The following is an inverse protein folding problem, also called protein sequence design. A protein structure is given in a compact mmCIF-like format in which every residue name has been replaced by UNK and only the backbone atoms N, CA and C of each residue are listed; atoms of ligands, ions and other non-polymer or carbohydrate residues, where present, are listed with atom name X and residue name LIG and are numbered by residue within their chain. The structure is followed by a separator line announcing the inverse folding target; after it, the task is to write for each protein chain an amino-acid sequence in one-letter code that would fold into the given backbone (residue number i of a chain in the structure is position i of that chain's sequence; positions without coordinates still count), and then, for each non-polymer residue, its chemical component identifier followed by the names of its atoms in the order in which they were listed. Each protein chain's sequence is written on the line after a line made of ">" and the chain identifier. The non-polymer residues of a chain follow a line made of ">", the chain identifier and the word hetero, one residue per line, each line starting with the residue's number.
data_IF_272691146630
#
_entry.id   IF_272691146630
#
_cell.length_a   1.000
_cell.length_b   1.000
_cell.length_c   1.000
_cell.angle_alpha   90.00
_cell.angle_beta   90.00
_cell.angle_gamma   90.00
#
_symmetry.space_group_name_H-M   'P 1'
#
loop_
_entity.id
_entity.type
_entity.pdbx_description
1 polymer ?
#
# COMPACT_ATOMS: atom_id res chain seq x y z
N UNK A 1 8.02 8.09 -11.86
CA UNK A 1 6.20 8.16 -11.23
C UNK A 1 5.77 7.54 -12.40
N UNK A 2 5.07 6.06 -12.17
CA UNK A 2 3.75 5.71 -13.04
C UNK A 2 2.61 5.95 -12.14
N UNK A 3 1.87 7.27 -12.09
CA UNK A 3 0.85 7.87 -11.71
C UNK A 3 -0.07 7.17 -12.97
N UNK A 4 -1.08 6.21 -12.98
CA UNK A 4 -1.80 6.24 -14.52
C UNK A 4 -2.52 7.73 -14.54
N UNK A 5 -2.61 7.97 -15.95
CA UNK A 5 -3.21 9.55 -15.96
C UNK A 5 -4.61 8.88 -15.81
N UNK A 6 -5.52 10.08 -15.25
CA UNK A 6 -6.51 9.94 -14.98
C UNK A 6 -7.51 10.29 -16.56
N UNK A 7 -8.88 9.75 -16.54
CA UNK A 7 -8.83 9.63 -17.86
C UNK A 7 -9.30 11.53 -18.37
N UNK A 8 -9.22 12.27 -17.37
CA UNK A 8 -9.13 13.87 -17.89
C UNK A 8 -8.31 14.43 -18.49
N UNK A 9 -7.36 13.85 -18.48
CA UNK A 9 -5.95 14.27 -19.15
C UNK A 9 -6.14 13.90 -21.07
N UNK A 10 -6.92 12.92 -21.39
CA UNK A 10 -7.30 13.30 -22.94
C UNK A 10 -7.10 14.53 -23.65
N UNK A 11 -6.34 14.94 -24.48
CA UNK A 11 -6.53 15.62 -25.54
C UNK A 11 -7.32 15.87 -26.12
N UNK A 12 -8.77 16.41 -26.00
CA UNK A 12 -10.15 16.30 -27.33
C UNK A 12 -9.64 16.27 -28.73
N UNK A 13 -10.32 15.21 -29.10
CA UNK A 13 -9.91 14.80 -30.54
C UNK A 13 -10.45 15.98 -30.96
N UNK A 14 -9.30 16.37 -32.08
CA UNK A 14 -8.98 17.42 -32.96
C UNK A 14 -9.84 17.16 -34.17
N UNK A 15 -11.01 18.34 -34.73
CA UNK A 15 -12.27 17.65 -35.64
C UNK A 15 -11.33 17.89 -36.88
N UNK A 16 -11.66 16.93 -37.97
CA UNK A 16 -10.51 16.55 -39.05
C UNK A 16 -11.39 17.65 -39.85
N UNK A 17 -10.79 18.79 -40.86
CA UNK A 17 -11.62 19.59 -41.82
C UNK A 17 -11.72 18.15 -43.02
N UNK A 18 -13.36 18.92 -43.39
CA UNK A 18 -14.80 18.30 -44.24
C UNK A 18 -13.92 17.64 -45.49
N UNK A 19 -14.26 16.26 -45.83
CA UNK A 19 -14.31 15.65 -47.15
C UNK A 19 -14.93 16.42 -48.37
N UNK A 20 -14.29 16.26 -49.56
CA UNK A 20 -15.45 17.44 -50.49
C UNK A 20 -16.13 15.62 -51.26
N UNK A 21 -17.06 16.18 -52.31
CA UNK A 21 -18.22 15.44 -52.65
C UNK A 21 -17.79 14.55 -53.84
N UNK A 22 -18.57 13.29 -54.15
CA UNK A 22 -18.99 12.68 -55.59
C UNK A 22 -17.98 11.41 -55.54
N UNK A 23 -18.44 10.05 -55.76
CA UNK A 23 -19.16 9.37 -57.15
C UNK A 23 -20.42 8.50 -56.86
N UNK A 24 -21.64 8.49 -56.98
CA UNK A 24 -22.50 6.92 -57.28
C UNK A 24 -22.18 6.31 -57.90
N UNK A 25 -21.92 5.09 -57.20
CA UNK A 25 -21.73 3.74 -58.01
C UNK A 25 -23.32 2.91 -57.08
N UNK A 26 -23.72 2.83 -58.41
CA UNK A 26 -25.24 1.66 -57.92
C UNK A 26 -24.32 0.29 -58.74
N UNK A 27 -24.69 -0.59 -57.46
CA UNK A 27 -24.52 -2.01 -57.88
C UNK A 27 -25.72 -2.63 -57.31
N UNK A 28 -26.69 -3.02 -58.42
CA UNK A 28 -27.69 -3.93 -58.39
C UNK A 28 -27.30 -5.58 -58.49
N UNK A 29 -27.68 -6.25 -57.37
CA UNK A 29 -27.80 -7.87 -57.60
C UNK A 29 -28.84 -8.50 -57.17
N UNK A 30 -29.55 -9.03 -57.98
CA UNK A 30 -31.01 -9.81 -57.11
C UNK A 30 -30.88 -10.76 -56.76
N UNK A 31 -31.31 -10.71 -55.38
CA UNK A 31 -32.45 -12.24 -55.19
C UNK A 31 -32.13 -13.68 -55.61
N UNK A 32 -31.45 -14.78 -54.78
CA UNK A 32 -32.61 -16.16 -54.79
C UNK A 32 -32.87 -16.36 -53.19
N UNK A 33 -34.01 -17.09 -53.31
CA UNK A 33 -34.70 -17.37 -52.51
C UNK A 33 -34.89 -19.02 -52.27
N UNK A 34 -34.68 -18.92 -51.11
CA UNK A 34 -34.41 -20.40 -50.06
C UNK A 34 -34.84 -20.44 -48.96
N UNK A 35 -36.27 -20.69 -49.07
CA UNK A 35 -37.78 -21.14 -48.16
C UNK A 35 -37.54 -22.62 -47.45
N UNK A 36 -37.11 -23.16 -46.65
CA UNK A 36 -37.69 -24.26 -45.86
C UNK A 36 -38.49 -24.12 -44.59
N UNK A 37 -40.02 -24.17 -44.38
CA UNK A 37 -40.47 -23.79 -43.06
C UNK A 37 -40.31 -25.00 -42.05
N UNK A 38 -40.99 -25.14 -40.79
CA UNK A 38 -41.23 -26.11 -40.05
C UNK A 38 -40.93 -26.02 -38.77
N UNK A 39 -41.64 -24.95 -38.06
CA UNK A 39 -42.77 -25.21 -36.95
C UNK A 39 -42.62 -25.78 -35.50
N UNK A 40 -42.86 -25.48 -34.85
CA UNK A 40 -43.18 -25.22 -33.41
C UNK A 40 -43.63 -26.32 -32.37
N UNK A 41 -43.78 -26.70 -31.22
CA UNK A 41 -43.25 -25.74 -30.21
C UNK A 41 -43.14 -26.04 -29.04
N UNK A 42 -42.92 -25.20 -27.92
CA UNK A 42 -42.53 -26.04 -26.60
C UNK A 42 -43.62 -26.71 -25.77
N UNK A 43 -43.62 -27.92 -24.87
CA UNK A 43 -43.98 -27.90 -23.36
C UNK A 43 -43.55 -29.10 -22.58
N UNK A 44 -43.81 -29.00 -20.57
CA UNK A 44 -43.24 -29.62 -19.85
C UNK A 44 -43.74 -30.92 -19.39
N UNK A 45 -43.21 -31.59 -18.71
CA UNK A 45 -43.82 -32.70 -17.48
C UNK A 45 -42.99 -32.94 -16.11
N UNK A 46 -43.58 -32.81 -15.51
CA UNK A 46 -42.84 -32.88 -13.92
C UNK A 46 -43.04 -34.00 -13.22
N UNK A 47 -41.96 -34.54 -12.49
CA UNK A 47 -42.06 -35.45 -11.10
C UNK A 47 -41.62 -35.07 -10.01
N UNK A 48 -41.86 -34.48 -8.76
CA UNK A 48 -42.29 -35.25 -7.53
C UNK A 48 -41.54 -36.43 -7.02
N UNK A 49 -41.16 -36.62 -6.28
CA UNK A 49 -41.97 -36.16 -4.57
C UNK A 49 -40.63 -37.40 -3.70
N UNK A 50 -40.49 -37.42 -2.79
CA UNK A 50 -40.05 -38.16 -1.50
C UNK A 50 -39.20 -37.51 -0.81
N UNK A 51 -39.51 -37.16 0.34
CA UNK A 51 -40.02 -36.92 1.84
C UNK A 51 -38.74 -37.90 2.30
N UNK A 52 -38.06 -38.06 3.39
CA UNK A 52 -37.46 -38.23 4.75
C UNK A 52 -37.30 -37.70 5.02
N UNK A 53 -37.03 -36.80 6.78
CA UNK A 53 -37.41 -36.68 8.12
C UNK A 53 -36.53 -37.65 8.72
N UNK A 54 -36.22 -36.98 9.67
CA UNK A 54 -35.72 -37.71 10.87
C UNK A 54 -34.44 -38.28 11.12
N UNK A 55 -33.18 -38.33 12.04
CA UNK A 55 -33.43 -37.91 13.33
C UNK A 55 -31.93 -38.53 13.48
N UNK A 56 -31.69 -38.49 15.16
CA UNK A 56 -30.64 -38.79 15.38
C UNK A 56 -29.41 -38.19 15.67
N UNK A 57 -28.53 -36.81 16.50
CA UNK A 57 -28.59 -36.69 17.48
C UNK A 57 -27.33 -37.55 18.32
N UNK A 58 -26.49 -37.54 18.70
CA UNK A 58 -25.28 -37.80 19.80
C UNK A 58 -24.30 -36.24 19.94
N UNK A 59 -24.29 -36.59 21.59
CA UNK A 59 -23.74 -35.39 22.06
C UNK A 59 -22.31 -36.42 22.80
N UNK A 60 -21.15 -35.41 23.15
CA UNK A 60 -20.35 -36.11 24.07
C UNK A 60 -19.29 -34.78 23.87
N UNK A 61 -19.42 -34.68 25.37
CA UNK A 61 -18.68 -33.35 26.46
C UNK A 61 -17.24 -33.40 26.38
N UNK A 62 -16.55 -32.01 26.76
CA UNK A 62 -15.17 -32.19 27.13
C UNK A 62 -14.69 -32.18 28.61
N UNK A 63 -13.01 -32.97 28.75
CA UNK A 63 -12.84 -33.08 29.68
C UNK A 63 -11.73 -32.37 30.18
N UNK A 64 -11.14 -32.07 31.67
CA UNK A 64 -11.08 -30.62 32.22
C UNK A 64 -9.41 -30.00 32.33
N UNK A 65 -9.69 -28.98 33.11
CA UNK A 65 -8.77 -28.32 33.44
C UNK A 65 -8.38 -28.28 35.13
N UNK A 66 -7.42 -28.55 35.37
CA UNK A 66 -7.05 -28.25 36.70
C UNK A 66 -6.66 -26.63 36.98
N UNK A 67 -7.25 -26.31 38.05
CA UNK A 67 -6.93 -24.96 38.84
C UNK A 67 -6.46 -25.81 40.25
N UNK A 68 -5.14 -25.25 40.82
CA UNK A 68 -4.80 -25.37 42.50
C UNK A 68 -3.54 -24.28 42.95
N UNK A 69 -3.75 -23.37 42.68
CA UNK A 69 -2.76 -22.37 44.07
C UNK A 69 -3.14 -22.64 45.67
N UNK A 70 -2.39 -22.37 46.55
CA UNK A 70 -1.40 -21.72 47.11
C UNK A 70 -0.40 -22.23 48.01
N UNK A 71 0.44 -21.50 48.11
CA UNK A 71 1.32 -21.46 49.08
C UNK A 71 2.70 -21.01 49.41
N UNK A 72 2.61 -20.03 50.25
CA UNK A 72 3.76 -18.94 50.60
C UNK A 72 5.40 -19.21 51.11
N UNK A 73 6.25 -18.71 50.96
CA UNK A 73 7.62 -18.03 51.54
C UNK A 73 8.15 -18.34 52.87
N UNK A 74 9.37 -18.61 53.10
CA UNK A 74 10.28 -17.37 53.07
C UNK A 74 11.94 -18.16 53.23
N UNK A 75 12.83 -17.69 52.70
CA UNK A 75 13.99 -16.91 53.94
C UNK A 75 15.02 -16.07 53.26
N UNK A 76 15.70 -15.26 53.13
CA UNK A 76 16.78 -14.74 52.94
C UNK A 76 18.23 -14.81 53.92
N UNK A 77 19.07 -14.84 53.87
CA UNK A 77 19.61 -13.67 54.29
C UNK A 77 21.39 -12.96 53.99
N UNK A 78 20.94 -11.83 53.98
CA UNK A 78 22.28 -11.01 54.44
C UNK A 78 23.85 -10.89 53.53
N UNK A 79 23.98 -9.27 53.64
CA UNK A 79 24.75 -8.38 53.02
C UNK A 79 26.31 -8.72 53.43
N UNK A 80 27.21 -8.32 52.27
CA UNK A 80 28.28 -7.05 52.68
C UNK A 80 29.28 -6.55 51.36
N UNK A 81 29.55 -5.02 51.60
CA UNK A 81 29.98 -4.41 51.31
C UNK A 81 31.40 -4.98 50.46
N UNK A 82 31.77 -4.00 49.00
CA UNK A 82 32.84 -3.76 48.83
C UNK A 82 33.03 -3.32 47.47
N UNK A 83 33.47 -1.96 47.48
CA UNK A 83 33.30 -0.76 46.21
C UNK A 83 35.36 -0.80 46.45
N UNK A 84 35.60 -0.96 45.09
CA UNK A 84 36.43 0.04 44.23
C UNK A 84 36.55 0.73 42.87
N UNK A 85 36.21 1.73 42.53
CA UNK A 85 36.26 2.10 40.88
C UNK A 85 37.34 1.75 39.91
N UNK A 86 37.40 2.56 38.75
CA UNK A 86 36.30 2.59 37.83
C UNK A 86 36.92 2.13 36.70
N UNK A 87 35.86 1.60 35.61
CA UNK A 87 36.89 1.62 34.36
C UNK A 87 35.66 2.03 33.48
N UNK A 88 36.27 2.90 32.23
CA UNK A 88 35.27 3.88 31.32
C UNK A 88 34.98 2.68 30.11
N UNK A 89 33.46 2.73 29.89
CA UNK A 89 33.04 2.61 28.74
C UNK A 89 32.09 3.51 28.02
N UNK A 90 32.24 4.26 26.77
CA UNK A 90 31.48 5.29 26.30
C UNK A 90 30.01 4.72 25.88
N UNK A 91 28.99 5.42 26.92
CA UNK A 91 27.32 5.24 26.46
C UNK A 91 26.91 5.15 25.45
N UNK A 92 26.55 3.74 25.40
CA UNK A 92 24.76 4.21 25.17
C UNK A 92 24.42 5.20 25.34
N UNK A 93 24.40 5.91 24.27
CA UNK A 93 23.21 7.04 24.26
C UNK A 93 21.81 6.50 23.35
N UNK A 94 21.24 6.33 25.37
CA UNK A 94 19.56 6.32 24.59
C UNK A 94 19.03 7.69 25.01
N UNK A 95 18.11 8.50 23.84
CA UNK A 95 18.26 10.00 24.18
C UNK A 95 17.12 10.28 25.24
N UNK A 96 17.46 10.82 26.02
CA UNK A 96 16.74 11.61 27.36
C UNK A 96 15.64 12.21 27.28
N UNK A 97 14.70 11.92 27.74
CA UNK A 97 13.38 12.45 27.66
C UNK A 97 13.19 14.55 27.44
N UNK A 98 14.42 14.86 27.79
CA UNK A 98 14.59 16.42 27.49
C UNK A 98 14.65 16.62 26.10
N UNK A 99 14.75 15.61 25.07
CA UNK A 99 14.74 16.18 23.67
C UNK A 99 13.32 16.15 23.13
N UNK A 100 12.18 16.04 23.81
CA UNK A 100 10.29 15.77 23.37
C UNK A 100 9.94 17.01 23.15
N UNK A 101 10.57 17.96 23.81
CA UNK A 101 9.74 19.72 23.94
C UNK A 101 10.62 21.00 23.24
N UNK A 102 10.21 20.94 21.88
CA UNK A 102 9.99 22.07 20.91
C UNK A 102 9.77 20.99 19.60
N UNK A 103 8.99 21.94 18.66
CA UNK A 103 8.35 20.18 17.78
C UNK A 103 9.55 20.12 16.86
N UNK A 104 10.42 19.17 16.66
CA UNK A 104 11.33 18.38 16.08
C UNK A 104 10.62 18.02 14.57
N UNK A 105 9.33 18.41 14.75
CA UNK A 105 8.47 17.85 13.40
C UNK A 105 8.61 19.25 12.35
N UNK A 106 9.76 20.32 12.46
CA UNK A 106 10.05 21.19 11.78
C UNK A 106 11.47 21.26 10.87
N UNK A 107 11.97 19.95 11.68
CA UNK A 107 13.85 19.96 11.09
C UNK A 107 14.00 18.46 10.53
N UNK A 108 13.59 18.47 8.83
CA UNK A 108 14.55 17.40 8.39
C UNK A 108 16.00 16.68 8.82
N UNK A 109 16.08 15.94 9.44
CA UNK A 109 17.57 15.58 9.95
C UNK A 109 17.64 14.74 8.89
N UNK A 110 18.85 14.96 8.45
CA UNK A 110 19.47 14.34 7.42
C UNK A 110 19.90 12.67 7.90
N UNK A 111 20.23 11.51 7.47
CA UNK A 111 20.78 10.54 8.03
C UNK A 111 21.85 9.73 7.00
N UNK A 112 21.78 10.43 6.02
CA UNK A 112 22.88 10.02 4.94
C UNK A 112 21.74 9.57 4.07
N UNK A 113 22.28 8.47 2.82
CA UNK A 113 22.17 7.97 2.17
C UNK A 113 22.22 6.49 1.66
N UNK A 114 20.72 6.15 1.25
CA UNK A 114 21.13 4.41 1.05
C UNK A 114 21.58 3.98 0.06
N UNK A 115 21.29 2.51 -0.33
CA UNK A 115 22.22 2.03 -0.88
C UNK A 115 21.91 2.79 -2.58
N UNK A 116 20.31 2.64 -2.64
CA UNK A 116 19.93 3.25 -3.50
C UNK A 116 19.79 4.69 -4.00
N UNK A 117 21.20 5.56 -2.91
CA UNK A 117 21.50 6.94 -3.18
C UNK A 117 20.02 7.53 -3.04
N UNK A 118 18.89 7.20 -2.22
CA UNK A 118 17.74 7.95 -1.95
C UNK A 118 18.31 8.78 -0.25
N UNK A 119 18.10 10.14 -0.58
CA UNK A 119 18.49 10.67 1.01
C UNK A 119 17.10 10.36 1.86
N UNK A 120 18.13 10.06 3.11
CA UNK A 120 17.59 9.25 4.19
C UNK A 120 17.44 10.58 5.53
N UNK A 121 16.17 10.37 5.98
CA UNK A 121 15.94 11.02 7.33
C UNK A 121 15.33 10.80 8.18
N UNK A 122 15.35 11.06 9.54
CA UNK A 122 14.44 10.76 10.54
C UNK A 122 13.39 11.34 10.88
N UNK A 123 12.17 10.54 10.77
CA UNK A 123 10.49 10.95 11.29
C UNK A 123 10.57 9.92 12.32
N UNK A 124 9.33 10.92 13.10
CA UNK A 124 8.69 9.86 13.59
C UNK A 124 7.28 10.07 13.44
N UNK A 125 6.38 8.80 13.44
CA UNK A 125 5.10 8.37 13.59
C UNK A 125 4.28 7.72 14.68
N UNK A 126 3.52 8.47 15.06
CA UNK A 126 2.79 7.41 16.10
C UNK A 126 3.43 7.19 17.45
N UNK A 127 4.71 8.09 17.41
CA UNK A 127 5.38 7.89 18.14
C UNK A 127 6.91 6.80 18.23
N UNK A 128 6.90 6.54 17.12
CA UNK A 128 8.11 5.81 17.01
C UNK A 128 8.90 6.37 15.93
N UNK A 129 10.60 6.30 16.10
CA UNK A 129 11.12 6.85 14.87
C UNK A 129 11.35 6.00 14.00
N UNK A 130 11.15 6.49 12.63
CA UNK A 130 12.07 5.45 11.94
C UNK A 130 12.54 6.18 10.69
N UNK A 131 13.35 5.13 9.86
CA UNK A 131 14.43 5.39 8.97
C UNK A 131 14.09 5.54 7.75
N UNK A 132 13.47 6.69 7.22
CA UNK A 132 12.65 7.17 6.41
C UNK A 132 13.90 7.23 5.32
N UNK A 133 13.74 6.69 3.97
CA UNK A 133 14.21 7.00 2.28
C UNK A 133 13.22 7.60 2.02
N UNK A 134 13.49 9.12 1.18
CA UNK A 134 12.61 9.86 0.29
C UNK A 134 12.83 9.64 -1.19
N UNK A 135 11.85 9.04 -1.76
CA UNK A 135 11.20 9.30 -2.83
C UNK A 135 10.60 10.63 -3.71
N UNK A 136 11.88 11.61 -4.02
CA UNK A 136 11.50 12.52 -4.13
C UNK A 136 11.62 13.12 -5.82
N UNK A 137 12.43 12.26 -6.55
CA UNK A 137 12.52 12.15 -7.65
C UNK A 137 11.78 11.47 -8.77
N UNK A 138 11.83 11.81 -10.08
CA UNK A 138 10.40 10.80 -10.62
C UNK A 138 10.76 9.48 -11.06
N UNK A 139 12.37 9.28 -10.86
CA UNK A 139 13.00 7.62 -11.10
C UNK A 139 13.05 6.96 -9.62
N UNK A 140 13.03 7.46 -8.48
CA UNK A 140 12.68 7.18 -6.83
C UNK A 140 11.58 7.09 -6.89
N UNK A 141 10.54 8.08 -7.10
CA UNK A 141 9.10 7.41 -6.92
C UNK A 141 8.33 6.34 -8.01
N UNK A 142 9.18 6.60 -8.98
CA UNK A 142 9.02 4.79 -10.10
C UNK A 142 9.39 3.82 -9.58
N UNK A 143 10.62 3.52 -8.80
CA UNK A 143 11.03 2.29 -8.32
C UNK A 143 10.42 2.39 -6.93
N UNK A 144 10.20 3.10 -6.11
CA UNK A 144 9.42 2.76 -4.92
C UNK A 144 10.41 1.58 -3.92
N UNK A 145 9.47 0.89 -3.18
CA UNK A 145 10.17 -0.78 -3.59
C UNK A 145 10.46 -1.61 -3.83
N UNK A 146 10.20 -1.72 -5.42
CA UNK A 146 10.86 -2.15 -6.69
C UNK A 146 11.84 -2.92 -6.66
N UNK A 147 11.82 -4.45 -6.28
CA UNK A 147 13.43 -5.37 -6.90
C UNK A 147 14.15 -5.36 -5.82
N UNK A 148 13.59 -4.88 -4.42
CA UNK A 148 13.47 -5.43 -3.10
C UNK A 148 13.27 -6.53 -2.28
N UNK A 149 14.04 -6.97 -2.27
CA UNK A 149 13.77 -8.33 -1.11
C UNK A 149 13.51 -8.32 0.08
N UNK A 150 13.68 -7.10 1.09
CA UNK A 150 13.39 -6.97 2.52
C UNK A 150 12.64 -5.29 2.75
N UNK A 151 11.93 -5.42 3.73
CA UNK A 151 11.76 -3.92 4.40
C UNK A 151 11.56 -3.76 5.44
N UNK A 152 13.00 -3.88 5.94
CA UNK A 152 13.25 -3.62 7.66
C UNK A 152 12.00 -3.10 8.54
N UNK A 153 11.88 -3.96 9.71
CA UNK A 153 11.34 -2.97 10.64
C UNK A 153 11.86 -1.71 10.86
N UNK A 154 11.49 -0.89 11.41
CA UNK A 154 12.10 0.65 11.74
C UNK A 154 12.40 1.24 10.59
N UNK A 155 12.13 1.08 9.29
CA UNK A 155 12.18 1.86 8.34
C UNK A 155 11.47 2.03 7.69
N UNK A 156 11.28 3.01 6.90
CA UNK A 156 10.00 3.80 6.16
C UNK A 156 10.33 4.10 4.33
N UNK A 157 9.88 4.75 3.59
CA UNK A 157 9.98 4.95 2.20
C UNK A 157 9.02 6.17 2.06
N UNK A 158 8.93 7.31 2.29
CA UNK A 158 7.89 8.60 1.88
C UNK A 158 8.57 9.05 0.48
N UNK A 159 7.09 9.15 -0.60
CA UNK A 159 7.01 9.22 -1.68
C UNK A 159 6.57 11.41 -1.07
N UNK A 160 7.44 11.91 -1.47
CA UNK A 160 7.51 13.31 -2.21
C UNK A 160 7.04 13.72 -3.28
N UNK A 161 5.70 14.40 -3.36
CA UNK A 161 5.58 14.69 -4.81
C UNK A 161 5.04 16.49 -5.03
N UNK A 162 5.64 16.66 -6.14
CA UNK A 162 5.62 17.99 -6.25
C UNK A 162 4.04 19.00 -6.01
N UNK A 163 3.02 18.02 -6.30
CA UNK A 163 1.38 18.58 -6.52
C UNK A 163 0.69 18.01 -5.73
N UNK A 164 -0.71 18.32 -5.16
CA UNK A 164 -1.65 18.09 -4.63
C UNK A 164 -2.34 16.82 -6.26
N UNK A 165 -2.48 15.72 -6.32
CA UNK A 165 -2.88 15.09 -6.67
C UNK A 165 -3.78 13.92 -6.69
N UNK A 166 -4.90 13.40 -7.43
CA UNK A 166 -5.24 12.36 -7.03
C UNK A 166 -4.13 11.13 -7.51
N UNK A 167 -3.85 9.98 -6.91
CA UNK A 167 -2.55 9.32 -7.25
C UNK A 167 -3.09 7.69 -7.12
N UNK A 168 -2.79 6.62 -8.02
CA UNK A 168 -2.82 5.35 -8.02
C UNK A 168 -1.35 4.79 -8.05
N UNK A 169 -1.20 4.09 -6.61
CA UNK A 169 0.12 3.24 -6.95
C UNK A 169 0.34 1.69 -7.17
N UNK A 170 0.66 0.82 -7.53
CA UNK A 170 0.91 -0.75 -8.01
C UNK A 170 2.46 -1.55 -7.06
N UNK A 171 1.73 -2.71 -6.99
CA UNK A 171 2.77 -2.93 -7.04
C UNK A 171 3.74 -4.34 -7.48
N UNK A 172 4.01 -3.19 -9.04
CA UNK A 172 5.51 -3.60 -10.04
C UNK A 172 6.67 -3.54 -9.71
N UNK A 173 6.85 -4.90 -9.64
CA UNK A 173 8.26 -5.37 -9.25
C UNK A 173 8.19 -5.69 -7.90
N UNK A 174 7.30 -5.36 -6.99
CA UNK A 174 8.00 -5.28 -5.11
C UNK A 174 7.62 -6.86 -4.82
N UNK A 175 8.40 -7.24 -4.35
CA UNK A 175 8.93 -8.56 -4.23
C UNK A 175 8.46 -8.98 -2.44
N UNK A 176 7.96 -7.94 -1.80
CA UNK A 176 7.95 -8.06 -0.09
C UNK A 176 5.90 -7.08 -0.17
N UNK A 177 5.71 -8.15 0.72
CA UNK A 177 4.32 -7.24 1.08
C UNK A 177 4.55 -5.71 1.64
N UNK A 178 3.66 -4.56 1.68
CA UNK A 178 3.82 -3.53 2.49
C UNK A 178 2.46 -2.85 2.28
N UNK A 179 2.74 -1.90 3.53
CA UNK A 179 1.54 -0.94 3.98
C UNK A 179 1.81 0.31 3.06
N UNK A 180 0.69 0.55 2.33
CA UNK A 180 0.87 2.92 2.23
C UNK A 180 -0.26 3.20 2.44
N UNK A 181 0.16 4.47 3.54
CA UNK A 181 -0.99 5.76 3.72
C UNK A 181 -0.69 6.59 2.41
N UNK A 182 -1.78 7.34 1.77
CA UNK A 182 -2.05 8.60 1.25
C UNK A 182 -2.26 9.50 2.15
N UNK A 183 -0.67 10.15 1.80
CA UNK A 183 -1.33 11.67 2.69
C UNK A 183 -1.55 13.12 1.58
N UNK A 184 -2.35 14.14 2.11
CA UNK A 184 -2.86 14.66 2.04
C UNK A 184 -1.62 16.29 1.85
N UNK A 185 -1.19 17.86 1.41
CA UNK A 185 -0.14 18.84 2.18
C UNK A 185 -0.53 19.25 3.27
N UNK A 186 -1.57 18.36 4.34
CA UNK A 186 -1.01 19.08 5.32
C UNK A 186 -1.54 17.66 6.19
N UNK A 187 -0.85 16.65 5.88
CA UNK A 187 -0.53 15.56 6.71
C UNK A 187 -1.94 14.51 6.65
N UNK A 188 -3.26 15.10 6.46
CA UNK A 188 -4.04 14.09 6.86
C UNK A 188 -4.05 13.03 5.74
N UNK A 189 -4.33 11.64 6.24
CA UNK A 189 -4.63 10.50 5.52
C UNK A 189 -5.40 10.11 5.11
N UNK A 190 -4.91 10.11 3.68
CA UNK A 190 -6.63 10.35 2.79
C UNK A 190 -7.11 8.57 2.06
N UNK A 191 -6.47 8.05 2.31
CA UNK A 191 -6.24 6.73 2.07
C UNK A 191 -4.99 5.81 2.90
N UNK A 192 -5.69 4.32 3.10
CA UNK A 192 -4.68 3.19 3.79
C UNK A 192 -4.90 2.37 2.49
N UNK A 193 -3.79 1.33 2.28
CA UNK A 193 -4.13 0.07 1.55
C UNK A 193 -3.23 -0.96 2.00
N UNK A 194 -3.23 -2.25 2.12
CA UNK A 194 -2.66 -3.33 2.19
C UNK A 194 -2.13 -4.23 0.91
N UNK A 195 -0.80 -3.89 0.84
CA UNK A 195 -0.36 -4.29 -0.85
C UNK A 195 0.37 -5.84 -0.85
N UNK A 196 -0.23 -6.77 -0.78
CA UNK A 196 0.66 -7.24 -1.32
C UNK A 196 0.91 -7.72 -2.68
N UNK A 197 2.71 -8.35 -2.02
CA UNK A 197 3.56 -8.50 -2.87
C UNK A 197 2.86 -9.67 -4.65
N UNK A 198 2.93 -8.64 -5.74
CA UNK A 198 2.35 -9.34 -7.23
C UNK A 198 3.22 -10.34 -7.88
N UNK A 199 2.99 -11.54 -8.21
CA UNK A 199 3.82 -12.38 -9.15
C UNK A 199 4.73 -11.61 -9.83
N UNK A 200 5.80 -12.09 -10.17
CA UNK A 200 6.83 -11.64 -11.47
C UNK A 200 5.95 -11.82 -12.50
N UNK A 201 6.71 -10.83 -13.28
CA UNK A 201 6.81 -10.64 -15.02
C UNK A 201 6.85 -12.41 -15.45
N UNK A 202 6.15 -13.06 -16.32
CA UNK A 202 6.37 -14.07 -16.59
C UNK A 202 7.66 -14.21 -17.99
N UNK A 203 8.27 -15.27 -18.13
CA UNK A 203 9.27 -15.19 -19.21
C UNK A 203 9.02 -14.36 -20.25
N UNK A 204 7.33 -14.85 -20.87
CA UNK A 204 6.79 -14.25 -22.06
C UNK A 204 5.52 -13.82 -22.33
N UNK A 205 5.54 -13.33 -21.06
CA UNK A 205 4.83 -12.06 -20.80
C UNK A 205 5.27 -10.84 -20.83
N UNK A 206 4.50 -9.93 -22.15
CA UNK A 206 4.57 -8.46 -22.33
C UNK A 206 4.63 -7.49 -21.50
N UNK A 207 5.55 -6.52 -21.87
CA UNK A 207 5.45 -5.77 -20.23
C UNK A 207 4.14 -4.81 -20.25
N UNK A 208 3.46 -4.55 -21.60
CA UNK A 208 2.26 -4.48 -20.94
C UNK A 208 1.04 -5.10 -20.17
N UNK A 209 1.27 -6.50 -20.77
CA UNK A 209 -0.30 -7.37 -20.34
C UNK A 209 0.00 -7.52 -19.06
N UNK A 210 1.81 -7.52 -18.93
CA UNK A 210 1.93 -7.73 -16.99
C UNK A 210 1.80 -6.17 -16.10
N UNK A 211 1.81 -5.27 -16.83
CA UNK A 211 0.86 -3.98 -15.73
C UNK A 211 -0.52 -3.97 -16.01
N UNK A 212 -0.95 -4.05 -17.09
CA UNK A 212 -2.39 -4.40 -17.15
C UNK A 212 -2.80 -5.20 -16.22
N UNK A 213 -2.46 -6.26 -15.51
CA UNK A 213 -2.44 -7.27 -14.57
C UNK A 213 -2.57 -6.65 -13.01
N UNK A 214 -1.40 -5.47 -12.89
CA UNK A 214 -1.73 -5.61 -11.68
C UNK A 214 -2.23 -4.78 -10.94
N UNK A 215 -2.55 -4.69 -9.76
CA UNK A 215 -3.93 -4.24 -8.86
C UNK A 215 -3.35 -2.86 -8.79
N UNK A 216 -4.37 -1.66 -8.66
CA UNK A 216 -3.95 -0.28 -8.90
C UNK A 216 -4.47 0.48 -7.64
N UNK A 217 -3.89 1.04 -6.86
CA UNK A 217 -4.25 1.87 -5.26
C UNK A 217 -4.85 3.53 -5.19
N UNK A 218 -5.53 3.46 -5.23
CA UNK A 218 -5.80 5.06 -5.18
C UNK A 218 -5.71 5.99 -3.75
N UNK A 219 -5.19 6.70 -4.12
CA UNK A 219 -5.41 7.84 -2.79
C UNK A 219 -6.69 8.26 -2.32
N UNK A 220 -7.74 8.08 -3.27
CA UNK A 220 -9.25 8.69 -3.27
C UNK A 220 -9.45 10.34 -3.09
N UNK A 221 -8.41 10.97 -2.30
CA UNK A 221 -8.31 12.60 -2.60
C UNK A 221 -7.14 12.56 -3.07
N UNK A 222 -6.84 14.22 -3.64
CA UNK A 222 -5.66 14.65 -3.52
C UNK A 222 -4.48 14.47 -2.56
N UNK A 223 -3.35 13.60 -2.90
CA UNK A 223 -2.44 13.19 -2.15
C UNK A 223 -1.13 14.07 -2.60
N UNK A 224 -0.28 14.59 -1.61
CA UNK A 224 0.99 15.10 -1.51
C UNK A 224 2.51 14.21 -1.36
N UNK A 225 2.24 13.49 -0.13
CA UNK A 225 3.04 12.32 0.30
C UNK A 225 1.88 10.88 -0.14
N UNK A 226 2.97 10.06 0.08
CA UNK A 226 2.96 8.35 0.14
C UNK A 226 3.44 8.02 1.25
N UNK A 227 3.32 7.29 2.42
CA UNK A 227 3.99 7.05 3.07
C UNK A 227 4.05 5.25 3.28
N UNK A 228 4.90 4.65 2.51
CA UNK A 228 5.35 2.83 2.33
C UNK A 228 5.87 2.49 3.87
N UNK A 229 5.54 1.64 4.14
CA UNK A 229 5.71 0.82 5.59
C UNK A 229 6.16 -0.73 5.46
N UNK A 230 6.34 -1.73 6.39
CA UNK A 230 6.40 -2.80 6.44
C UNK A 230 4.97 -3.50 6.44
N UNK A 231 4.89 -4.69 5.72
CA UNK A 231 2.97 -4.78 5.95
C UNK A 231 2.78 -4.95 7.43
N UNK A 232 1.91 -4.92 8.15
CA UNK A 232 1.19 -4.61 9.11
C UNK A 232 1.64 -3.75 10.08
N UNK A 233 2.74 -3.25 9.70
CA UNK A 233 2.46 -1.71 10.90
C UNK A 233 1.54 0.04 10.73
N UNK A 234 0.73 -0.53 9.64
CA UNK A 234 -0.05 0.53 9.97
C UNK A 234 -1.62 0.21 10.95
N UNK A 235 -1.47 -1.57 11.01
CA UNK A 235 -2.24 -1.67 11.64
C UNK A 235 -1.57 -1.74 13.50
N UNK A 236 -0.56 -2.28 13.17
CA UNK A 236 0.42 -2.19 14.69
C UNK A 236 0.18 -1.15 15.84
N UNK A 237 0.72 -0.14 14.82
CA UNK A 237 0.94 1.50 14.90
C UNK A 237 -0.76 2.05 15.03
N UNK A 238 -1.70 1.66 14.69
CA UNK A 238 -2.89 1.77 15.22
C UNK A 238 -3.23 3.32 14.23
N UNK A 239 -2.77 3.47 12.78
CA UNK A 239 -2.95 4.35 11.66
C UNK A 239 -4.43 4.84 11.10
N UNK A 240 -5.18 5.85 10.79
CA UNK A 240 -6.13 5.28 10.64
C UNK A 240 -6.53 6.94 9.66
N UNK A 241 -7.42 6.90 8.30
CA UNK A 241 -7.76 7.80 7.69
C UNK A 241 -8.56 9.02 8.59
N UNK A 242 -8.22 10.04 7.91
CA UNK A 242 -8.52 11.44 8.31
C UNK A 242 -7.51 11.71 9.49
N UNK A 243 -7.06 10.88 10.09
CA UNK A 243 -5.90 11.65 11.43
C UNK A 243 -4.65 12.22 10.44
N UNK A 244 -4.46 13.24 11.38
CA UNK A 244 -2.95 14.62 10.68
C UNK A 244 -2.06 14.04 11.75
N UNK A 245 -1.08 13.53 10.60
CA UNK A 245 0.19 13.09 11.15
C UNK A 245 1.20 14.27 10.92
N UNK A 246 2.32 14.79 12.39
CA UNK A 246 3.07 15.70 12.24
C UNK A 246 4.01 15.74 11.01
N UNK A 247 4.20 16.29 10.16
CA UNK A 247 5.49 16.23 9.46
C UNK A 247 6.00 17.47 9.22
N UNK A 248 7.27 17.62 8.34
CA UNK A 248 8.22 18.91 8.14
C UNK A 248 7.76 19.01 6.38
N UNK A 249 6.74 19.94 5.76
CA UNK A 249 6.32 19.74 4.61
C UNK A 249 6.80 20.45 4.08
N UNK A 250 7.22 22.16 4.64
CA UNK A 250 8.35 23.06 3.84
C UNK A 250 9.27 22.11 3.36
N UNK A 251 10.70 21.74 4.06
CA UNK A 251 11.56 21.25 3.84
C UNK A 251 11.34 19.55 3.22
N UNK A 252 10.26 19.03 3.21
CA UNK A 252 9.81 17.65 2.62
C UNK A 252 10.14 18.31 0.46
N UNK A 253 9.13 19.48 0.92
CA UNK A 253 8.11 19.56 -0.69
C UNK A 253 9.80 20.10 -1.15
N UNK A 254 10.92 20.76 -0.35
CA UNK A 254 11.79 21.41 -1.32
C UNK A 254 12.65 20.56 -1.99
N UNK A 255 12.74 18.66 -1.28
CA UNK A 255 13.35 17.82 -2.02
C UNK A 255 12.74 17.51 -3.37
N UNK A 256 11.15 17.82 -3.62
CA UNK A 256 10.37 16.95 -4.62
C UNK A 256 10.78 17.82 -5.80
N UNK A 257 11.47 17.15 -6.86
CA UNK A 257 11.56 17.39 -8.02
C UNK A 257 10.20 17.37 -9.13
N UNK A 258 9.73 18.32 -9.95
CA UNK A 258 9.06 18.38 -10.90
C UNK A 258 9.87 17.47 -11.87
N UNK A 259 8.62 16.60 -12.70
CA UNK A 259 8.22 16.14 -14.07
C UNK A 259 9.28 17.47 -14.92
N UNK A 260 9.55 16.78 -16.13
CA UNK A 260 9.64 17.85 -17.37
C UNK A 260 8.39 17.63 -17.42
#
# INVERSE_FOLDING_TARGET
>A
MVVSPSPEDRPAARRRPGLPNRVTLTLNLSLTLGLIAGCEPASPTPERRATETASLQEAATPPPTPTTEPEANPKAPQRSTGQPEPNQDPASSRPTADQITAPDSDRLRPLGRSKADLLRVGLVFKGERFDVELASTIESRGRGMGGRKTFPAGTAMLFVNPGDRVRRYWMKNCLVDIDVAFIDRFGRITAMHRMPAEPPRRPRESTASYQARLKGYPSRRPARYALELPAGDLDRLGFRVGEVLPMPHAPLQATATAGP
#
